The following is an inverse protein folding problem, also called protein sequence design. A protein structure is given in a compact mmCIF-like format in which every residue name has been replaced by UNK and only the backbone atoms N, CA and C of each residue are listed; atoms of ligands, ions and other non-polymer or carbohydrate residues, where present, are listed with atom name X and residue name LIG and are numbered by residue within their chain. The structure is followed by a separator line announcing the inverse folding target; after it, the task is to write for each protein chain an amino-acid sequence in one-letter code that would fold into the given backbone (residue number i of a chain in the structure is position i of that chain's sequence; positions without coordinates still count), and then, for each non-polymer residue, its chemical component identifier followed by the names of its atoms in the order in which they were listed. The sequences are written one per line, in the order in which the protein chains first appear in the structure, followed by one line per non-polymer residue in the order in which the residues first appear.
data_IF_117537160370
#
_entry.id   IF_117537160370
#
_cell.length_a   1.000
_cell.length_b   1.000
_cell.length_c   1.000
_cell.angle_alpha   90.00
_cell.angle_beta   90.00
_cell.angle_gamma   90.00
#
_symmetry.space_group_name_H-M   'P 1'
#
loop_
_entity.id
_entity.type
_entity.pdbx_description
1 polymer ?
#
# COMPACT_ATOMS: atom_id res chain seq x y z
N UNK A 1 -1.05 -12.29 8.29
CA UNK A 1 -1.70 -10.95 6.93
C UNK A 1 -2.93 -10.52 8.21
N UNK A 2 -4.20 -11.61 8.01
CA UNK A 2 -5.17 -11.13 8.90
C UNK A 2 -4.98 -10.84 10.62
N UNK A 3 -4.40 -12.24 11.03
CA UNK A 3 -3.87 -11.77 12.75
C UNK A 3 -3.12 -10.07 12.52
N UNK A 4 -2.27 -10.09 11.92
CA UNK A 4 -1.46 -8.38 11.37
C UNK A 4 -2.89 -7.34 11.19
N UNK A 5 -4.00 -7.41 10.33
CA UNK A 5 -4.64 -6.44 9.83
C UNK A 5 -5.57 -6.22 11.23
N UNK A 6 -5.97 -7.10 11.78
CA UNK A 6 -6.79 -6.95 13.25
C UNK A 6 -6.11 -6.28 14.43
N UNK A 7 -4.74 -7.16 14.76
CA UNK A 7 -3.55 -6.42 15.13
C UNK A 7 -3.46 -4.67 14.99
N UNK A 8 -3.40 -4.23 13.74
CA UNK A 8 -3.03 -3.10 13.51
C UNK A 8 -4.96 -2.28 13.78
N UNK A 9 -5.76 -3.00 13.81
CA UNK A 9 -6.70 -2.07 13.71
C UNK A 9 -7.06 -1.79 16.10
N UNK A 10 -6.42 -2.87 16.11
CA UNK A 10 -6.74 -2.87 17.64
C UNK A 10 -6.03 -1.91 18.56
N UNK A 11 -4.95 -2.23 17.46
CA UNK A 11 -3.52 -1.00 18.86
C UNK A 11 -3.51 0.35 17.84
N UNK A 12 -4.33 0.96 16.74
CA UNK A 12 -4.41 1.88 16.67
C UNK A 12 -5.81 2.53 16.90
N UNK A 13 -6.72 1.94 17.09
CA UNK A 13 -7.84 2.32 18.19
C UNK A 13 -6.88 2.27 19.68
N UNK A 14 -6.34 1.63 20.09
CA UNK A 14 -5.93 2.24 21.39
C UNK A 14 -4.99 3.21 20.90
N UNK A 15 -4.71 3.55 20.86
CA UNK A 15 -3.57 4.73 20.48
C UNK A 15 -4.18 6.20 20.18
N UNK A 16 -5.34 6.37 19.27
CA UNK A 16 -5.61 7.39 18.66
C UNK A 16 -7.71 7.19 19.02
N UNK A 17 -8.17 6.24 19.46
CA UNK A 17 -9.48 5.61 19.18
C UNK A 17 -10.04 5.81 17.95
N UNK A 18 -11.11 5.95 17.42
CA UNK A 18 -11.95 5.92 16.54
C UNK A 18 -11.13 6.31 15.51
N UNK A 19 -10.35 7.83 15.21
CA UNK A 19 -9.64 8.26 14.41
C UNK A 19 -8.41 7.22 13.63
N UNK A 20 -7.47 6.56 15.12
CA UNK A 20 -6.89 5.63 14.77
C UNK A 20 -7.06 4.49 13.84
N UNK A 21 -8.59 4.00 14.40
CA UNK A 21 -9.16 2.56 13.53
C UNK A 21 -9.57 3.10 12.08
N UNK A 22 -9.70 3.83 11.68
CA UNK A 22 -10.11 4.27 10.59
C UNK A 22 -8.71 3.85 9.26
N UNK A 23 -7.40 4.16 10.16
CA UNK A 23 -6.29 3.71 9.51
C UNK A 23 -6.37 2.45 9.05
N UNK A 24 -7.67 1.27 9.54
CA UNK A 24 -7.50 -0.01 9.08
C UNK A 24 -8.11 -0.16 7.55
N UNK A 25 -8.28 1.45 6.77
CA UNK A 25 -8.98 1.68 5.26
C UNK A 25 -7.81 1.84 4.56
N UNK A 26 -6.69 2.15 5.11
CA UNK A 26 -5.80 2.55 4.32
C UNK A 26 -5.53 1.54 2.99
N UNK A 27 -5.09 2.02 1.54
CA UNK A 27 -4.74 0.78 0.80
C UNK A 27 -3.87 -0.73 1.27
N UNK A 28 -2.88 -0.25 2.11
CA UNK A 28 -1.75 -1.32 2.31
C UNK A 28 -2.10 -2.32 3.15
N UNK A 29 -3.13 -1.63 4.75
CA UNK A 29 -3.55 -2.26 5.61
C UNK A 29 -4.94 -3.57 4.78
N UNK A 30 -5.73 -2.85 3.67
CA UNK A 30 -6.70 -3.27 2.81
C UNK A 30 -6.34 -5.05 2.29
N UNK A 31 -5.17 -4.20 1.95
CA UNK A 31 -4.36 -5.50 0.82
C UNK A 31 -3.63 -6.36 1.99
N UNK A 32 -3.47 -5.99 3.18
CA UNK A 32 -3.00 -7.10 4.00
C UNK A 32 -3.80 -7.97 4.59
N UNK A 33 -5.72 -7.22 4.61
CA UNK A 33 -6.57 -8.31 4.83
C UNK A 33 -6.88 -9.49 3.57
N UNK A 34 -6.45 -9.07 2.39
CA UNK A 34 -7.06 -9.22 1.00
C UNK A 34 -6.56 -10.49 0.73
N UNK A 35 -5.02 -10.30 0.99
CA UNK A 35 -4.01 -11.30 0.94
C UNK A 35 -3.95 -12.46 1.66
N UNK A 36 -4.37 -12.05 2.92
CA UNK A 36 -4.52 -13.08 3.86
C UNK A 36 -5.91 -14.08 3.52
N UNK A 37 -7.02 -13.70 3.33
CA UNK A 37 -7.97 -14.46 2.85
C UNK A 37 -8.28 -15.04 1.80
N UNK A 38 -7.16 -14.38 0.63
CA UNK A 38 -6.34 -15.34 -0.51
C UNK A 38 -5.56 -16.18 -0.34
N UNK A 39 -4.86 -15.87 0.60
CA UNK A 39 -3.63 -16.60 0.99
C UNK A 39 -4.98 -18.23 1.80
N UNK A 40 -6.14 -17.78 2.31
CA UNK A 40 -6.62 -19.19 3.32
C UNK A 40 -7.42 -19.59 2.47
N UNK A 41 -8.07 -18.89 1.21
CA UNK A 41 -8.73 -19.58 0.47
C UNK A 41 -8.07 -20.47 -0.87
N UNK A 42 -6.81 -20.09 -0.99
CA UNK A 42 -5.89 -20.63 -1.86
C UNK A 42 -6.06 -19.84 -3.22
N UNK A 43 -6.74 -18.91 -3.37
CA UNK A 43 -6.61 -17.59 -4.18
C UNK A 43 -5.57 -17.07 -4.97
N UNK A 44 -4.45 -17.33 -5.89
CA UNK A 44 -3.31 -16.76 -6.05
C UNK A 44 -3.99 -15.11 -6.69
N UNK A 45 -5.03 -15.53 -7.54
CA UNK A 45 -5.23 -13.79 -8.10
C UNK A 45 -5.50 -12.95 -7.23
N UNK A 46 -6.06 -13.22 -5.92
CA UNK A 46 -6.71 -12.31 -5.25
C UNK A 46 -5.08 -11.77 -4.19
N UNK A 47 -3.90 -12.56 -4.32
CA UNK A 47 -2.54 -12.23 -3.76
C UNK A 47 -2.04 -11.39 -5.03
N UNK A 48 -2.11 -11.43 -6.06
CA UNK A 48 -2.00 -10.82 -7.05
C UNK A 48 -2.13 -9.39 -7.15
N UNK A 49 -3.54 -9.77 -7.20
CA UNK A 49 -4.27 -8.46 -6.90
C UNK A 49 -4.32 -7.61 -6.39
N UNK A 50 -3.79 -7.82 -4.46
CA UNK A 50 -3.02 -7.05 -3.50
C UNK A 50 -1.67 -6.31 -4.45
N UNK A 51 -1.15 -7.12 -4.68
CA UNK A 51 0.27 -7.09 -4.76
C UNK A 51 0.64 -5.93 -5.72
N UNK A 52 -0.58 -5.42 -7.39
CA UNK A 52 -0.37 -4.68 -7.94
C UNK A 52 -1.05 -2.99 -7.02
N UNK A 53 -2.19 -3.42 -6.04
CA UNK A 53 -2.40 -2.24 -5.38
C UNK A 53 -2.08 -1.79 -4.81
N UNK A 54 -0.82 -1.96 -3.96
CA UNK A 54 -0.10 -1.39 -3.23
C UNK A 54 1.64 -1.50 -3.85
N UNK A 55 1.99 -2.09 -5.26
CA UNK A 55 3.32 -1.32 -5.61
C UNK A 55 3.81 -0.48 -5.13
N UNK A 56 3.14 1.12 -5.51
CA UNK A 56 3.78 2.10 -5.45
C UNK A 56 3.77 2.56 -3.43
N UNK A 57 2.73 2.47 -2.82
CA UNK A 57 2.69 2.82 -1.60
C UNK A 57 4.02 1.63 -0.79
N UNK A 58 4.00 0.48 -1.38
CA UNK A 58 5.08 0.24 -0.74
C UNK A 58 6.43 0.32 -1.19
N UNK A 59 7.14 0.54 -2.81
CA UNK A 59 7.95 0.47 -3.19
C UNK A 59 8.38 1.98 -3.16
N UNK A 60 7.40 3.26 -3.18
CA UNK A 60 8.00 4.16 -2.76
C UNK A 60 8.28 4.32 -1.30
N UNK A 61 8.00 4.01 -0.47
CA UNK A 61 8.37 4.08 1.18
C UNK A 61 9.37 3.16 1.49
N UNK A 62 9.44 1.90 0.86
CA UNK A 62 10.62 1.57 0.50
C UNK A 62 12.08 2.02 0.38
N UNK A 63 11.60 2.45 -0.77
CA UNK A 63 13.17 3.46 -2.07
C UNK A 63 13.04 4.98 -1.09
N UNK A 64 12.09 5.64 -0.29
CA UNK A 64 12.68 6.15 0.63
C UNK A 64 13.06 6.32 1.65
N UNK A 65 12.84 5.55 2.09
CA UNK A 65 13.38 4.71 3.64
C UNK A 65 14.96 4.71 3.20
N UNK A 66 15.55 3.91 2.23
CA UNK A 66 16.54 3.53 1.93
C UNK A 66 17.17 5.28 1.37
N UNK A 67 17.04 6.29 0.59
CA UNK A 67 17.28 7.26 0.66
C UNK A 67 17.55 7.87 2.11
N UNK A 68 17.31 7.86 2.88
CA UNK A 68 16.97 8.60 4.61
C UNK A 68 18.66 8.00 4.44
N UNK A 69 18.84 6.68 5.01
CA UNK A 69 20.59 6.07 5.17
C UNK A 69 20.86 6.63 4.48
N UNK A 70 20.93 7.48 3.12
CA UNK A 70 22.14 7.15 2.08
C UNK A 70 22.33 8.81 2.01
N UNK A 71 21.12 10.09 2.52
CA UNK A 71 21.23 11.33 2.50
C UNK A 71 20.98 12.01 3.42
N UNK A 72 20.43 11.12 4.50
CA UNK A 72 20.11 11.69 5.66
C UNK A 72 18.40 12.17 5.41
N UNK A 73 17.80 12.26 4.84
CA UNK A 73 16.65 13.10 4.34
C UNK A 73 15.70 12.32 3.64
N UNK A 74 14.45 12.09 3.95
CA UNK A 74 13.57 11.82 3.48
C UNK A 74 12.78 12.45 2.17
N UNK A 75 13.45 12.38 0.81
CA UNK A 75 12.78 13.31 -1.04
C UNK A 75 11.59 12.82 -1.23
N UNK A 76 11.02 11.84 -1.10
CA UNK A 76 9.68 11.14 -1.63
C UNK A 76 8.61 11.83 -0.23
N UNK A 77 8.78 12.02 0.99
CA UNK A 77 8.54 12.01 2.10
C UNK A 77 7.38 10.60 2.62
N UNK A 78 6.97 9.84 1.89
CA UNK A 78 6.23 8.66 2.41
C UNK A 78 6.61 7.99 3.68
N UNK A 79 7.95 8.02 4.15
CA UNK A 79 8.34 7.51 5.33
C UNK A 79 9.09 8.45 6.35
N UNK A 80 8.91 9.73 5.97
CA UNK A 80 9.25 10.46 7.23
C UNK A 80 8.55 10.90 8.20
N UNK A 81 7.15 9.96 8.61
CA UNK A 81 7.02 9.74 9.68
C UNK A 81 7.31 8.66 10.96
N UNK A 82 8.75 8.10 10.35
CA UNK A 82 9.42 7.22 11.15
C UNK A 82 10.46 7.83 12.15
N UNK A 83 10.69 8.91 12.47
CA UNK A 83 11.57 10.01 13.02
C UNK A 83 10.45 11.01 13.76
N UNK A 84 9.21 11.17 13.52
CA UNK A 84 8.49 12.05 14.18
C UNK A 84 8.56 11.90 15.34
N UNK A 85 8.78 12.87 16.55
CA UNK A 85 8.42 12.53 17.81
C UNK A 85 7.32 12.08 17.99
N UNK A 86 6.12 12.67 17.60
CA UNK A 86 4.99 12.18 17.51
C UNK A 86 4.38 10.85 17.35
N UNK A 87 5.58 10.17 16.42
CA UNK A 87 5.13 8.68 15.97
C UNK A 87 5.10 7.64 17.71
N UNK A 88 3.88 7.03 17.69
CA UNK A 88 3.93 6.06 18.98
C UNK A 88 4.67 5.05 18.56
N UNK A 89 5.56 4.14 19.18
CA UNK A 89 6.08 2.91 19.22
C UNK A 89 5.55 2.02 18.49
N UNK A 90 4.35 1.62 18.93
CA UNK A 90 3.23 0.81 18.10
C UNK A 90 2.98 0.92 17.06
N UNK A 91 2.90 2.15 16.48
CA UNK A 91 2.72 2.49 14.98
C UNK A 91 3.79 2.47 14.02
N UNK A 92 4.92 2.58 14.88
CA UNK A 92 6.21 2.15 14.11
C UNK A 92 6.48 0.87 14.19
N UNK A 93 5.64 -0.10 14.97
CA UNK A 93 5.58 -1.85 14.51
C UNK A 93 5.06 -2.36 13.74
N UNK A 94 4.05 -1.46 13.74
CA UNK A 94 2.72 -1.58 12.75
C UNK A 94 2.97 -1.27 11.11
N UNK A 95 4.19 -0.63 11.42
CA UNK A 95 4.17 0.38 9.22
C UNK A 95 5.40 -0.60 9.27
N UNK A 96 6.05 -1.90 10.09
CA UNK A 96 6.63 -2.87 9.20
C UNK A 96 6.27 -4.19 7.94
N UNK A 97 5.31 -3.70 8.30
CA UNK A 97 4.62 -4.35 7.16
C UNK A 97 4.71 -4.42 5.42
N UNK A 98 5.31 -2.82 5.64
CA UNK A 98 6.05 -2.03 4.23
C UNK A 98 7.53 -2.62 3.71
N UNK A 99 8.36 -3.40 4.63
CA UNK A 99 9.19 -4.25 4.72
C UNK A 99 8.50 -5.70 4.09
N UNK A 100 7.76 -6.33 5.13
CA UNK A 100 7.57 -7.72 4.98
C UNK A 100 6.70 -8.60 3.90
N UNK A 101 5.52 -7.43 3.59
CA UNK A 101 4.81 -8.03 2.60
C UNK A 101 4.72 -8.76 1.99
N UNK A 102 5.74 -7.81 0.77
CA UNK A 102 6.23 -8.49 -0.37
C UNK A 102 6.83 -9.72 -0.01
N UNK A 103 8.14 -9.79 0.38
CA UNK A 103 8.77 -11.22 0.21
C UNK A 103 7.66 -12.11 0.71
N UNK A 104 6.90 -11.92 1.68
CA UNK A 104 5.51 -13.19 2.19
C UNK A 104 4.74 -13.20 1.26
N UNK A 105 4.21 -12.79 0.58
CA UNK A 105 2.95 -13.04 -1.11
C UNK A 105 4.32 -13.56 -1.76
N UNK A 106 5.36 -13.20 -2.16
CA UNK A 106 6.17 -14.17 -3.14
C UNK A 106 6.65 -15.46 -3.01
N UNK A 107 6.76 -15.45 -1.27
CA UNK A 107 7.05 -17.12 -0.61
C UNK A 107 5.51 -17.63 -0.94
N UNK A 108 4.21 -17.23 -0.69
CA UNK A 108 2.75 -17.69 -1.08
C UNK A 108 2.69 -17.67 -2.39
N UNK A 109 2.82 -17.02 -3.30
CA UNK A 109 2.77 -17.23 -4.72
C UNK A 109 3.84 -18.18 -4.90
N UNK A 110 5.18 -18.69 -5.19
CA UNK A 110 5.87 -19.50 -5.23
C UNK A 110 4.78 -20.67 -5.00
N UNK A 111 4.08 -21.17 -3.99
CA UNK A 111 4.21 -22.53 -4.05
C UNK A 111 2.76 -22.53 -4.38
N UNK A 112 1.99 -21.36 -4.62
CA UNK A 112 0.16 -21.44 -4.96
C UNK A 112 -0.17 -21.16 -6.52
N UNK A 113 0.83 -20.53 -7.06
CA UNK A 113 0.51 -19.60 -8.31
C UNK A 113 1.53 -18.46 -8.56
N UNK A 114 1.38 -17.43 -9.21
CA UNK A 114 2.47 -16.25 -9.74
C UNK A 114 1.36 -15.35 -10.12
N UNK A 115 2.29 -14.21 -9.66
CA UNK A 115 1.84 -12.74 -10.18
C UNK A 115 1.19 -12.84 -12.06
N UNK A 116 0.63 -12.33 -12.17
CA UNK A 116 0.48 -12.20 -13.68
C UNK A 116 -0.18 -10.51 -14.13
N UNK A 117 0.42 -9.97 -15.18
CA UNK A 117 -0.02 -8.83 -15.72
C UNK A 117 -1.24 -8.56 -15.92
N UNK A 118 -2.12 -9.46 -16.20
CA UNK A 118 -3.75 -9.71 -16.54
C UNK A 118 -4.19 -8.82 -15.49
N UNK A 119 -3.54 -8.77 -13.96
CA UNK A 119 -4.15 -8.38 -13.21
C UNK A 119 -4.33 -7.11 -12.88
N UNK A 120 -3.38 -6.30 -13.79
CA UNK A 120 -3.22 -4.90 -13.58
C UNK A 120 -4.65 -4.30 -13.55
N UNK A 121 -5.64 -4.18 -14.96
CA UNK A 121 -6.63 -3.57 -14.77
C UNK A 121 -7.97 -3.92 -13.37
N UNK A 122 -7.81 -4.90 -13.18
CA UNK A 122 -8.27 -5.35 -11.54
C UNK A 122 -7.73 -4.48 -10.90
N UNK A 123 -6.57 -4.30 -10.64
CA UNK A 123 -5.96 -3.46 -9.23
C UNK A 123 -6.16 -1.97 -8.95
N UNK A 124 -6.49 -1.40 -10.61
CA UNK A 124 -6.53 0.08 -10.93
C UNK A 124 -8.28 0.09 -10.35
N UNK A 125 -9.05 -0.60 -10.67
CA UNK A 125 -9.77 -0.55 -10.48
C UNK A 125 -10.46 -0.66 -8.74
N UNK A 126 -9.71 -2.30 -8.14
CA UNK A 126 -9.46 -2.13 -6.50
C UNK A 126 -9.40 -0.77 -5.89
N UNK A 127 -8.27 -0.24 -6.58
CA UNK A 127 -8.23 1.16 -5.87
C UNK A 127 -9.08 2.53 -6.47
N UNK A 128 -9.56 2.60 -7.34
CA UNK A 128 -10.95 3.00 -7.84
C UNK A 128 -11.82 3.27 -6.42
N UNK A 129 -12.29 1.88 -6.32
CA UNK A 129 -13.35 1.42 -5.77
C UNK A 129 -13.03 2.35 -3.81
N UNK A 130 -11.78 1.35 -3.70
CA UNK A 130 -11.31 1.95 -1.99
C UNK A 130 -11.22 3.60 -2.01
N UNK A 131 -10.96 4.35 -3.17
CA UNK A 131 -11.03 5.97 -3.13
C UNK A 131 -12.31 6.12 -2.95
N UNK A 132 -13.32 5.56 -3.38
CA UNK A 132 -14.74 6.60 -3.52
C UNK A 132 -15.33 5.95 -1.96
N UNK A 133 -14.70 4.23 -1.59
CA UNK A 133 -15.26 4.28 -0.41
C UNK A 133 -14.83 5.09 1.00
N UNK A 134 -13.50 5.79 0.56
CA UNK A 134 -12.48 5.76 1.64
C UNK A 134 -13.22 7.51 1.56
N UNK A 135 -13.86 8.01 0.53
CA UNK A 135 -14.24 9.72 0.49
C UNK A 135 -15.43 9.71 0.85
N UNK A 136 -16.00 8.40 0.56
CA UNK A 136 -17.72 8.47 0.95
C UNK A 136 -17.89 8.32 2.26
N UNK A 137 -17.23 7.53 2.89
CA UNK A 137 -17.33 6.83 4.44
C UNK A 137 -16.26 7.56 5.36
N UNK A 138 -15.84 7.82 4.96
CA UNK A 138 -14.13 8.21 5.82
C UNK A 138 -14.03 9.51 6.00
N UNK A 139 -13.78 10.66 6.94
CA UNK A 139 -13.79 11.99 7.45
C UNK A 139 -12.63 12.02 6.54
N UNK A 140 -11.89 13.84 6.42
CA UNK A 140 -11.14 14.21 6.27
C UNK A 140 -10.39 14.09 7.59
N UNK A 141 -10.87 14.71 8.39
CA UNK A 141 -10.21 14.28 9.75
C UNK A 141 -11.46 14.08 10.89
N UNK A 142 -11.39 13.75 11.99
CA UNK A 142 -11.72 13.21 12.73
C UNK A 142 -11.61 13.29 14.34
N UNK A 143 -11.84 14.15 15.39
CA UNK A 143 -11.55 14.72 16.64
C UNK A 143 -10.03 15.27 16.71
N UNK A 144 -9.94 16.21 15.61
CA UNK A 144 -8.88 16.59 15.73
C UNK A 144 -7.87 15.70 15.11
N UNK A 145 -7.81 14.88 14.62
CA UNK A 145 -6.38 14.18 13.96
C UNK A 145 -7.00 14.08 12.51
N UNK A 146 -5.81 14.40 11.43
CA UNK A 146 -5.99 14.39 10.03
C UNK A 146 -6.25 13.44 9.42
N UNK A 147 -6.92 12.62 8.53
CA UNK A 147 -7.12 11.27 8.46
C UNK A 147 -6.96 10.68 6.67
N UNK A 148 -7.16 11.89 6.00
CA UNK A 148 -7.38 11.45 4.41
C UNK A 148 -6.59 10.12 3.69
N UNK A 149 -7.73 9.63 4.31
CA UNK A 149 -7.36 7.77 3.79
C UNK A 149 -7.12 7.68 2.20
N UNK A 150 -5.99 7.00 2.07
CA UNK A 150 -6.06 6.56 0.30
C UNK A 150 -5.84 8.20 -0.30
N UNK A 151 -5.71 9.31 0.38
CA UNK A 151 -5.61 10.87 -0.53
C UNK A 151 -7.18 10.57 -0.56
N UNK A 152 -8.11 10.39 -0.47
CA UNK A 152 -9.37 10.25 -0.60
C UNK A 152 -10.21 11.64 -0.72
N UNK A 153 -9.40 12.65 -0.66
CA UNK A 153 -10.19 13.85 0.07
C UNK A 153 -9.28 15.40 -0.76
N UNK A 154 -7.62 14.64 -0.54
CA UNK A 154 -7.17 15.57 -0.92
C UNK A 154 -4.87 15.27 -1.17
N UNK A 155 -4.57 15.61 -2.47
CA UNK A 155 -3.40 15.30 -2.53
C UNK A 155 -2.47 15.98 -1.21
N UNK A 156 -1.73 15.09 -0.69
CA UNK A 156 -0.78 15.57 0.88
C UNK A 156 0.27 16.93 0.59
N UNK A 157 -0.67 17.76 1.41
CA UNK A 157 -0.36 19.22 0.92
C UNK A 157 1.08 19.19 1.62
N UNK A 158 1.56 18.24 2.78
CA UNK A 158 2.86 18.07 3.57
C UNK A 158 3.92 18.06 2.60
N UNK A 159 3.94 17.15 1.10
CA UNK A 159 5.20 16.85 0.64
C UNK A 159 5.50 18.00 -0.05
N UNK A 160 6.86 18.40 -0.05
CA UNK A 160 7.15 19.32 -0.72
C UNK A 160 7.41 19.28 -2.52
N UNK A 161 6.58 19.72 -3.16
CA UNK A 161 6.49 20.71 -4.56
C UNK A 161 6.75 19.85 -5.98
N UNK A 162 7.40 17.99 -5.82
CA UNK A 162 7.07 17.72 -6.98
C UNK A 162 5.99 17.22 -7.29
N UNK A 163 5.34 17.01 -7.03
CA UNK A 163 3.65 16.71 -7.13
C UNK A 163 2.22 17.30 -6.92
N UNK A 164 2.34 18.74 -6.37
CA UNK A 164 1.47 19.64 -5.73
C UNK A 164 0.66 20.45 -6.98
N UNK A 165 1.48 20.50 -8.22
CA UNK A 165 1.11 20.99 -9.52
C UNK A 165 -0.17 20.44 -9.36
N UNK A 166 -0.86 19.30 -8.94
CA UNK A 166 -1.53 18.12 -10.39
C UNK A 166 -3.12 17.99 -9.52
N UNK A 167 -2.96 18.72 -8.25
CA UNK A 167 -5.16 18.78 -7.72
C UNK A 167 -5.15 20.48 -6.86
N UNK A 168 -5.16 20.93 -7.77
CA UNK A 168 -5.60 22.28 -7.27
C UNK A 168 -6.81 21.94 -6.35
N UNK A 169 -7.04 23.05 -5.23
CA UNK A 169 -8.22 22.54 -3.91
C UNK A 169 -9.64 23.47 -4.69
N UNK A 170 -9.38 23.74 -5.95
CA UNK A 170 -10.73 24.07 -6.27
C UNK A 170 -11.77 22.84 -7.14
N UNK A 171 -11.55 21.36 -7.49
CA UNK A 171 -11.75 20.38 -7.84
C UNK A 171 -12.65 19.88 -7.16
N UNK A 172 -14.04 19.63 -7.97
CA UNK A 172 -14.84 18.16 -7.65
C UNK A 172 -14.56 17.08 -7.24
N UNK A 173 -14.92 16.81 -6.03
CA UNK A 173 -14.23 15.55 -5.05
C UNK A 173 -14.29 14.63 -6.66
N UNK A 174 -15.58 14.28 -7.16
CA UNK A 174 -15.21 13.02 -8.22
C UNK A 174 -14.27 13.82 -8.71
N UNK A 175 -13.52 14.54 -9.62
CA UNK A 175 -12.69 14.87 -10.37
C UNK A 175 -11.22 14.69 -10.32
N UNK A 176 -11.18 14.83 -8.56
CA UNK A 176 -10.09 14.30 -7.92
C UNK A 176 -9.89 13.11 -7.63
N UNK A 177 -10.58 12.48 -7.31
CA UNK A 177 -10.73 10.82 -6.94
C UNK A 177 -10.63 9.85 -8.05
N UNK A 178 -10.88 10.64 -9.21
CA UNK A 178 -10.94 10.08 -10.92
C UNK A 178 -8.97 10.35 -11.06
N UNK A 179 -8.35 11.70 -10.86
CA UNK A 179 -7.33 11.96 -11.37
C UNK A 179 -6.31 10.83 -9.97
N UNK A 180 -6.93 10.58 -8.54
CA UNK A 180 -6.03 9.64 -8.04
C UNK A 180 -6.17 8.55 -8.49
N UNK A 181 -7.17 8.03 -9.26
CA UNK A 181 -7.22 6.26 -9.41
C UNK A 181 -6.55 6.42 -10.31
N UNK A 182 -6.37 7.04 -11.37
CA UNK A 182 -5.55 7.02 -12.68
C UNK A 182 -4.19 7.54 -12.65
N UNK A 183 -3.75 8.57 -12.02
CA UNK A 183 -2.39 8.39 -11.46
C UNK A 183 -1.57 7.55 -10.68
N UNK A 184 -2.77 6.98 -9.50
CA UNK A 184 -1.75 6.37 -8.86
C UNK A 184 -2.02 4.94 -9.29
N UNK A 185 -2.94 4.48 -10.64
CA UNK A 185 -3.26 3.35 -10.32
C UNK A 185 -2.52 2.75 -11.75
N UNK A 186 -2.05 4.24 -12.24
CA UNK A 186 -0.78 4.05 -13.41
C UNK A 186 0.37 3.81 -12.13
N UNK A 187 0.81 4.63 -11.62
CA UNK A 187 2.39 4.56 -10.77
C UNK A 187 2.11 3.28 -9.99
N UNK A 188 0.93 2.36 -9.89
CA UNK A 188 0.72 1.29 -9.09
C UNK A 188 0.94 0.26 -10.16
N UNK A 189 0.76 0.22 -11.29
CA UNK A 189 0.83 -0.79 -12.50
C UNK A 189 2.50 -0.37 -13.18
N UNK A 190 2.67 0.91 -13.24
CA UNK A 190 4.34 1.02 -13.53
C UNK A 190 5.22 -0.02 -12.42
N UNK A 191 5.20 0.63 -10.76
CA UNK A 191 5.76 -0.32 -9.94
C UNK A 191 5.58 -1.88 -9.66
N UNK A 192 4.27 -2.43 -10.30
CA UNK A 192 4.17 -3.49 -10.27
C UNK A 192 4.85 -4.47 -11.46
N UNK A 193 5.23 -3.79 -12.46
CA UNK A 193 6.12 -4.25 -13.06
C UNK A 193 7.67 -4.59 -12.68
N UNK A 194 8.23 -4.24 -11.98
CA UNK A 194 9.33 -4.34 -11.17
C UNK A 194 8.81 -5.54 -10.32
N UNK A 195 7.68 -5.55 -9.34
CA UNK A 195 7.79 -6.36 -8.44
C UNK A 195 7.45 -7.80 -9.05
N UNK A 196 7.08 -7.80 -10.59
CA UNK A 196 6.56 -9.08 -11.19
C UNK A 196 7.91 -9.56 -11.93
N UNK A 197 8.15 -8.68 -12.96
CA UNK A 197 9.91 -9.05 -13.13
C UNK A 197 10.94 -9.25 -12.07
N UNK A 198 11.02 -8.57 -10.83
CA UNK A 198 11.78 -9.37 -9.80
C UNK A 198 11.10 -11.20 -9.45
N UNK A 199 9.87 -10.99 -9.59
CA UNK A 199 9.52 -12.93 -9.09
C UNK A 199 9.62 -13.86 -10.30
N UNK A 200 9.95 -13.27 -11.26
CA UNK A 200 10.28 -13.77 -12.74
C UNK A 200 12.13 -14.74 -12.49
N UNK A 201 12.82 -13.76 -11.97
CA UNK A 201 13.62 -13.86 -11.41
C UNK A 201 14.23 -15.03 -10.19
N UNK A 202 13.37 -14.53 -9.47
CA UNK A 202 12.95 -15.51 -8.51
C UNK A 202 12.90 -16.80 -8.34
N UNK A 203 12.02 -17.01 -9.12
CA UNK A 203 11.48 -18.38 -9.16
C UNK A 203 11.89 -19.56 -9.86
N UNK A 204 13.25 -19.29 -10.85
CA UNK A 204 14.06 -20.51 -11.49
C UNK A 204 15.19 -20.61 -10.32
N UNK A 205 15.75 -19.66 -9.41
CA UNK A 205 16.53 -20.12 -7.82
C UNK A 205 15.74 -21.04 -7.29
N UNK A 206 15.16 -21.26 -7.09
CA UNK A 206 14.21 -21.88 -5.77
C UNK A 206 13.96 -23.34 -6.96
N UNK A 207 13.69 -23.55 -8.12
CA UNK A 207 13.73 -24.91 -8.38
C UNK A 207 14.96 -25.44 -9.08
N UNK A 208 15.96 -26.04 -8.21
CA UNK A 208 17.03 -27.04 -8.51
C UNK A 208 16.29 -27.92 -9.54
N UNK A 209 17.03 -27.78 -10.65
CA UNK A 209 16.79 -28.70 -12.08
C UNK A 209 16.54 -30.30 -11.44
N UNK A 210 15.10 -30.40 -11.55
CA UNK A 210 14.92 -31.53 -11.55
C UNK A 210 16.65 -32.47 -12.45
N UNK A 211 17.26 -33.25 -12.03
CA UNK A 211 18.34 -33.77 -12.95
C UNK A 211 17.20 -35.27 -13.47
N UNK A 212 17.09 -34.65 -14.94
CA UNK A 212 16.18 -35.93 -15.61
C UNK A 212 17.05 -37.16 -15.43
N UNK A 213 16.72 -37.86 -14.36
CA UNK A 213 16.93 -38.98 -14.14
C UNK A 213 15.86 -39.97 -15.58
#
# INVERSE_FOLDING_TARGET
MIVYYVFVGVTRYYIRGLAGFFDVFWLCQMSCLLAGVGALLHQPKVITFTFGLISAPHGLWVLDLFLYFIIGRFPLGMSSYLIWDTTHRLELLTTTHHIWFVPLCFTILYKNGRPTLSMIPYHMLGGFFLLIISGSLLPLSYDGHYLNVNIAHRCWPDIPAWLPSFNPPEWPWMAHVLYVAIAGGLLNAFLYLFIWGAYQIYEPIQKPSKKQE
#
